data_IF_180098083324
#
_entry.id   IF_180098083324
#
_cell.length_a   1.000
_cell.length_b   1.000
_cell.length_c   1.000
_cell.angle_alpha   90.00
_cell.angle_beta   90.00
_cell.angle_gamma   90.00
#
_symmetry.space_group_name_H-M   'P 1'
#
loop_
_entity.id
_entity.type
_entity.pdbx_description
1 polymer ?
#
# COMPACT_ATOMS: atom_id res chain seq x y z
N UNK A 1 -8.51 -7.85 -9.18
CA UNK A 1 -7.64 -9.12 -8.64
C UNK A 1 -6.48 -9.04 -9.09
N UNK A 2 -5.52 -8.96 -8.03
CA UNK A 2 -3.94 -9.12 -8.63
C UNK A 2 -3.44 -10.83 -8.73
N UNK A 3 -3.18 -11.33 -9.82
CA UNK A 3 -2.24 -12.49 -9.75
C UNK A 3 -0.44 -12.23 -10.17
N UNK A 4 0.03 -12.72 -9.31
CA UNK A 4 1.32 -12.62 -9.67
C UNK A 4 1.83 -14.01 -9.46
N UNK A 5 2.39 -14.58 -10.88
CA UNK A 5 2.96 -15.75 -10.93
C UNK A 5 4.53 -16.11 -11.35
N UNK A 6 5.14 -16.54 -10.51
CA UNK A 6 6.66 -16.87 -10.56
C UNK A 6 7.67 -15.65 -10.42
N UNK A 7 7.41 -14.72 -9.73
CA UNK A 7 8.38 -13.24 -10.18
C UNK A 7 9.19 -13.76 -9.60
N UNK A 8 10.11 -12.97 -10.53
CA UNK A 8 11.41 -12.95 -9.97
C UNK A 8 12.11 -11.36 -9.99
N UNK A 9 12.90 -11.13 -9.24
CA UNK A 9 13.50 -10.13 -8.76
C UNK A 9 15.52 -9.93 -8.57
N UNK A 10 16.13 -9.85 -9.38
CA UNK A 10 17.66 -9.85 -8.76
C UNK A 10 18.05 -8.78 -8.92
N UNK A 11 18.99 -8.48 -8.41
CA UNK A 11 20.11 -7.05 -8.51
C UNK A 11 21.25 -7.81 -8.52
N UNK A 12 22.10 -7.49 -9.34
CA UNK A 12 23.39 -8.20 -9.74
C UNK A 12 23.42 -9.95 -9.07
N UNK A 13 23.97 -10.07 -8.48
CA UNK A 13 24.37 -11.44 -7.67
C UNK A 13 23.17 -11.61 -6.89
N UNK A 14 22.40 -10.99 -6.20
CA UNK A 14 21.46 -11.02 -5.30
C UNK A 14 19.87 -11.36 -5.21
N UNK A 15 19.10 -12.27 -5.52
CA UNK A 15 17.71 -12.33 -5.92
C UNK A 15 16.91 -11.71 -4.66
N UNK A 16 16.64 -10.70 -4.51
CA UNK A 16 15.36 -10.71 -3.67
C UNK A 16 13.98 -11.22 -3.77
N UNK A 17 13.70 -11.56 -4.50
CA UNK A 17 12.26 -12.12 -4.96
C UNK A 17 12.95 -13.13 -6.14
N UNK A 18 12.06 -14.79 -5.66
CA UNK A 18 12.77 -15.56 -6.27
C UNK A 18 12.01 -16.62 -6.23
N UNK A 19 10.71 -16.39 -7.28
CA UNK A 19 9.70 -17.24 -7.85
C UNK A 19 8.32 -17.01 -6.86
N UNK A 20 8.27 -15.88 -6.30
CA UNK A 20 7.07 -15.28 -5.70
C UNK A 20 5.56 -15.75 -6.65
N UNK A 21 4.65 -16.61 -5.94
CA UNK A 21 3.32 -16.99 -6.27
C UNK A 21 2.09 -16.40 -5.62
N UNK A 22 1.60 -15.57 -5.98
CA UNK A 22 0.25 -15.29 -4.77
C UNK A 22 -1.38 -14.14 -5.38
N UNK A 23 -1.67 -14.19 -5.06
CA UNK A 23 -3.14 -13.58 -5.67
C UNK A 23 -3.81 -12.59 -4.43
N UNK A 24 -4.37 -11.98 -4.95
CA UNK A 24 -4.75 -10.69 -4.10
C UNK A 24 -6.56 -10.39 -4.67
N UNK A 25 -7.43 -11.02 -3.83
CA UNK A 25 -8.64 -11.46 -4.21
C UNK A 25 -9.17 -9.96 -4.73
N UNK A 26 -10.19 -9.32 -5.15
CA UNK A 26 -11.06 -8.05 -5.59
C UNK A 26 -11.68 -8.01 -4.39
N UNK A 27 -11.81 -6.67 -3.32
CA UNK A 27 -12.10 -6.62 -2.21
C UNK A 27 -11.94 -7.18 -0.78
N UNK A 28 -10.73 -7.59 -1.03
CA UNK A 28 -10.02 -8.11 0.18
C UNK A 28 -8.99 -7.54 0.65
N UNK A 29 -8.90 -7.08 2.13
CA UNK A 29 -7.53 -6.74 2.64
C UNK A 29 -6.45 -7.91 3.34
N UNK A 30 -5.92 -7.69 1.84
CA UNK A 30 -4.62 -8.70 1.98
C UNK A 30 -3.33 -8.32 3.17
N UNK A 31 -2.71 -9.14 3.85
CA UNK A 31 -1.73 -9.26 4.43
C UNK A 31 -0.54 -9.29 4.05
N UNK A 32 0.61 -8.47 3.55
CA UNK A 32 2.06 -9.23 3.45
C UNK A 32 2.67 -9.10 4.45
N UNK A 33 3.40 -10.37 5.33
CA UNK A 33 4.00 -10.47 6.13
C UNK A 33 5.28 -10.88 5.90
N UNK A 34 6.15 -11.05 7.06
CA UNK A 34 7.51 -11.70 6.95
C UNK A 34 8.67 -11.41 7.42
N UNK A 35 10.11 -11.79 7.89
CA UNK A 35 10.97 -11.03 8.15
C UNK A 35 11.86 -10.33 7.37
N UNK A 36 12.51 -9.44 8.12
CA UNK A 36 13.11 -8.52 7.36
C UNK A 36 13.94 -9.11 6.22
N UNK A 37 13.94 -8.27 5.52
CA UNK A 37 15.27 -9.06 3.92
C UNK A 37 14.34 -10.12 3.33
N UNK A 38 13.29 -10.33 3.80
CA UNK A 38 11.75 -11.49 3.07
C UNK A 38 11.50 -11.12 1.74
N UNK A 39 11.88 -9.95 1.38
CA UNK A 39 11.42 -9.60 -0.43
C UNK A 39 9.86 -8.78 -0.60
N UNK A 40 9.36 -8.54 0.72
CA UNK A 40 8.24 -7.72 0.93
C UNK A 40 8.40 -6.66 -0.29
N UNK A 41 9.40 -5.42 0.52
CA UNK A 41 8.78 -4.60 -0.39
C UNK A 41 9.52 -4.65 -1.56
N UNK A 42 10.44 -5.70 -2.10
CA UNK A 42 10.98 -5.46 -3.80
C UNK A 42 9.94 -5.96 -4.23
N UNK A 43 8.82 -7.05 -3.87
CA UNK A 43 7.54 -7.25 -4.58
C UNK A 43 6.56 -6.30 -4.98
N UNK A 44 6.66 -5.59 -3.72
CA UNK A 44 5.88 -4.20 -4.05
C UNK A 44 5.85 -3.55 -4.88
N UNK A 45 7.58 -3.34 -4.81
CA UNK A 45 7.92 -2.27 -5.70
C UNK A 45 8.17 -2.98 -7.11
N UNK A 46 8.25 -4.26 -7.12
CA UNK A 46 7.62 -4.79 -8.48
C UNK A 46 7.02 -4.84 -9.34
N UNK A 47 5.54 -5.25 -8.49
CA UNK A 47 3.82 -5.41 -8.76
C UNK A 47 3.77 -3.77 -8.63
N UNK A 48 4.07 -2.64 -8.41
CA UNK A 48 3.70 -1.14 -8.48
C UNK A 48 4.90 -0.48 -9.58
N UNK A 49 5.46 -1.46 -10.85
CA UNK A 49 6.41 -0.73 -11.51
C UNK A 49 7.53 0.34 -11.32
N UNK A 50 7.63 0.44 -9.95
CA UNK A 50 8.91 1.08 -9.66
C UNK A 50 10.27 0.14 -10.26
N UNK A 51 10.22 -1.19 -9.86
CA UNK A 51 11.30 -2.32 -10.67
C UNK A 51 10.81 -3.21 -11.65
N UNK A 52 11.52 -3.13 -12.79
CA UNK A 52 11.00 -4.31 -14.10
C UNK A 52 11.27 -5.79 -13.27
N UNK A 53 10.16 -6.54 -13.54
CA UNK A 53 10.57 -7.95 -13.24
C UNK A 53 11.83 -8.40 -13.96
N UNK A 54 12.90 -9.88 -13.36
CA UNK A 54 13.60 -10.17 -13.65
C UNK A 54 12.90 -11.39 -14.99
N UNK A 55 11.78 -12.25 -14.11
CA UNK A 55 10.74 -13.11 -15.07
C UNK A 55 9.48 -13.25 -13.76
N UNK A 56 8.70 -14.32 -14.46
CA UNK A 56 7.20 -14.23 -13.74
C UNK A 56 6.21 -13.08 -14.86
N UNK A 57 5.27 -13.08 -13.89
CA UNK A 57 4.23 -12.51 -14.32
C UNK A 57 3.51 -11.75 -13.44
N UNK A 58 2.70 -10.52 -14.19
CA UNK A 58 1.56 -9.81 -13.22
C UNK A 58 0.61 -9.30 -13.90
N UNK A 59 -0.77 -9.95 -13.25
CA UNK A 59 -1.61 -9.21 -13.86
C UNK A 59 -2.65 -9.15 -12.77
N UNK A 60 -3.50 -7.37 -13.33
CA UNK A 60 -4.71 -7.00 -12.79
C UNK A 60 -5.99 -7.02 -13.75
N UNK A 61 -7.00 -7.80 -13.12
CA UNK A 61 -8.57 -7.50 -13.76
C UNK A 61 -8.37 -8.67 -14.95
N UNK A 62 -7.14 -9.53 -15.00
CA UNK A 62 -6.80 -10.05 -16.32
C UNK A 62 -5.78 -9.40 -17.04
N UNK A 63 -5.53 -8.53 -16.89
CA UNK A 63 -4.41 -7.62 -18.17
C UNK A 63 -3.52 -7.92 -17.62
N UNK A 64 -2.75 -8.32 -18.43
CA UNK A 64 -1.26 -8.04 -17.92
C UNK A 64 -0.59 -6.39 -17.68
N UNK A 65 0.27 -6.26 -16.36
CA UNK A 65 0.67 -5.27 -16.45
C UNK A 65 2.44 -5.53 -15.94
N UNK A 66 2.81 -6.73 -16.14
CA UNK A 66 4.23 -6.74 -15.74
C UNK A 66 5.11 -5.49 -16.47
N UNK A 67 5.65 -5.08 -15.77
CA UNK A 67 6.72 -3.78 -15.94
C UNK A 67 6.27 -2.83 -16.56
N UNK A 68 5.04 -2.20 -16.01
CA UNK A 68 4.34 -1.17 -16.85
C UNK A 68 5.06 0.03 -15.88
N UNK A 69 5.23 1.25 -16.05
CA UNK A 69 5.52 2.10 -15.16
C UNK A 69 4.56 2.47 -14.50
N UNK A 70 4.52 3.40 -13.26
CA UNK A 70 4.05 3.96 -12.32
C UNK A 70 2.71 4.49 -12.59
N UNK A 71 3.15 5.35 -13.57
CA UNK A 71 1.80 6.25 -14.17
C UNK A 71 0.75 5.66 -14.82
N UNK A 72 1.30 4.53 -15.91
CA UNK A 72 0.48 3.97 -15.93
C UNK A 72 -0.11 3.18 -15.76
N UNK A 73 0.10 2.45 -14.35
CA UNK A 73 -0.44 1.37 -13.24
C UNK A 73 -1.79 2.60 -12.38
N UNK A 74 -1.22 3.82 -12.24
CA UNK A 74 -2.02 4.87 -11.37
C UNK A 74 -3.42 4.82 -12.65
N UNK A 75 -2.90 5.13 -13.82
CA UNK A 75 -4.41 5.55 -14.91
C UNK A 75 -5.17 3.83 -14.78
N UNK A 76 -4.77 2.74 -14.28
CA UNK A 76 -5.31 1.19 -14.39
C UNK A 76 -5.80 1.26 -12.97
N UNK A 77 -5.42 2.16 -12.15
CA UNK A 77 -6.13 2.07 -10.15
C UNK A 77 -5.58 1.73 -9.93
N UNK A 78 -4.30 1.20 -10.07
CA UNK A 78 -3.19 0.22 -9.25
C UNK A 78 -2.29 1.66 -8.26
N UNK A 79 -2.58 1.97 -7.36
CA UNK A 79 -1.93 3.26 -6.46
C UNK A 79 -1.08 1.95 -5.25
N UNK A 80 -0.03 2.81 -5.13
CA UNK A 80 1.35 2.64 -3.65
C UNK A 80 0.77 3.31 -2.91
N UNK A 81 1.14 3.72 -1.97
CA UNK A 81 2.01 4.64 -0.70
C UNK A 81 3.39 4.07 -0.56
N UNK A 82 3.84 5.71 -0.19
CA UNK A 82 5.25 5.25 -0.11
C UNK A 82 5.85 5.62 1.46
N UNK A 83 6.68 4.67 1.96
CA UNK A 83 6.84 4.18 2.89
C UNK A 83 7.10 5.87 4.01
N UNK A 84 7.42 7.12 3.49
CA UNK A 84 7.77 8.52 3.91
C UNK A 84 6.99 9.04 2.70
N UNK A 85 5.67 10.12 4.10
CA UNK A 85 4.56 10.40 3.46
C UNK A 85 5.81 11.39 2.15
N UNK A 86 4.99 11.52 1.02
CA UNK A 86 5.74 12.39 0.27
C UNK A 86 4.15 13.76 -0.24
N UNK A 87 4.18 14.30 1.01
CA UNK A 87 3.34 15.55 1.12
C UNK A 87 4.42 16.82 -0.13
N UNK A 88 3.37 17.63 -0.62
CA UNK A 88 3.98 18.70 -1.27
C UNK A 88 4.07 20.09 0.37
N UNK A 89 4.84 19.82 0.87
CA UNK A 89 4.94 20.86 2.37
C UNK A 89 4.47 22.22 2.28
N UNK A 90 4.67 22.57 1.15
CA UNK A 90 3.84 24.47 0.92
C UNK A 90 2.32 24.67 0.88
N UNK A 91 2.40 23.31 0.29
CA UNK A 91 1.16 23.58 -0.13
C UNK A 91 -0.08 23.04 1.00
N UNK A 92 -1.23 23.35 1.49
CA UNK A 92 -2.21 23.02 1.92
C UNK A 92 -2.32 21.53 2.23
N UNK A 93 -3.01 21.33 3.13
CA UNK A 93 -3.80 19.61 3.20
C UNK A 93 -4.69 19.63 1.89
N UNK A 94 -5.70 20.52 1.75
CA UNK A 94 -6.38 20.24 0.45
C UNK A 94 -6.22 20.82 -0.10
N UNK A 95 -4.95 21.20 -0.83
CA UNK A 95 -4.05 21.48 -2.30
C UNK A 95 -3.74 20.34 -2.25
N UNK A 96 -2.61 19.73 -1.36
CA UNK A 96 -2.09 18.54 -1.61
C UNK A 96 -3.23 17.24 -2.15
N UNK A 97 -4.34 17.52 -1.70
CA UNK A 97 -5.07 16.52 -2.57
C UNK A 97 -6.01 16.88 -3.66
N UNK A 98 -6.21 18.25 -3.94
CA UNK A 98 -6.51 18.77 -4.95
C UNK A 98 -5.58 18.69 -6.56
N UNK A 99 -3.98 18.71 -5.96
CA UNK A 99 -3.18 18.15 -6.77
C UNK A 99 -2.67 16.35 -7.28
N UNK A 100 -3.82 15.73 -6.92
CA UNK A 100 -3.51 13.94 -7.16
C UNK A 100 -4.34 13.80 -8.64
N UNK A 101 -5.50 13.88 -8.69
CA UNK A 101 -6.59 13.99 -10.18
C UNK A 101 -5.97 14.33 -11.33
N UNK A 102 -5.18 13.44 -12.27
CA UNK A 102 -4.65 14.04 -13.55
C UNK A 102 -5.59 14.77 -14.58
N UNK A 103 -4.91 15.68 -15.66
CA UNK A 103 -5.47 15.51 -16.85
C UNK A 103 -6.59 17.12 -16.54
N UNK A 104 -5.95 17.40 -15.83
CA UNK A 104 -6.79 19.14 -15.14
C UNK A 104 -7.02 20.44 -16.18
N UNK A 105 -8.03 21.14 -16.66
CA UNK A 105 -8.18 21.48 -18.06
C UNK A 105 -6.84 22.90 -17.61
N UNK A 106 -6.61 23.15 -16.44
CA UNK A 106 -5.44 23.94 -16.38
C UNK A 106 -4.45 23.90 -16.34
N UNK A 107 -3.83 22.63 -16.65
CA UNK A 107 -2.41 22.47 -16.71
C UNK A 107 -1.95 22.69 -17.85
N UNK A 108 -2.63 22.54 -19.00
CA UNK A 108 -2.50 23.61 -19.91
C UNK A 108 -2.35 24.89 -20.16
N UNK A 109 -1.51 25.64 -20.33
CA UNK A 109 -1.19 27.07 -19.90
C UNK A 109 -2.16 27.91 -21.20
N UNK A 110 -1.84 27.75 -22.48
CA UNK A 110 -3.11 27.91 -23.28
C UNK A 110 -4.76 28.01 -22.78
N UNK A 111 -5.19 26.90 -21.82
CA UNK A 111 -6.42 26.50 -21.89
C UNK A 111 -6.84 27.81 -20.56
N UNK A 112 -5.84 28.04 -19.61
CA UNK A 112 -6.12 29.17 -18.29
C UNK A 112 -6.36 30.41 -18.88
N UNK A 113 -6.38 30.86 -20.44
CA UNK A 113 -7.12 32.16 -21.06
C UNK A 113 -8.34 32.13 -21.76
N UNK A 114 -8.86 30.80 -22.22
CA UNK A 114 -10.12 30.47 -23.02
C UNK A 114 -10.90 29.98 -22.41
N UNK A 115 -10.36 29.15 -21.38
CA UNK A 115 -11.53 28.51 -20.31
C UNK A 115 -11.05 28.36 -18.92
N UNK A 116 -11.89 29.72 -18.42
CA UNK A 116 -11.70 29.99 -16.87
C UNK A 116 -12.56 29.58 -16.48
N UNK A 117 -14.29 29.46 -17.07
CA UNK A 117 -15.24 28.85 -16.53
C UNK A 117 -15.28 27.37 -16.41
N UNK A 118 -14.55 26.81 -17.38
CA UNK A 118 -14.85 25.18 -16.86
C UNK A 118 -13.63 25.24 -15.79
N UNK A 119 -12.44 25.60 -16.01
CA UNK A 119 -11.41 25.62 -15.16
C UNK A 119 -11.66 25.83 -13.42
N UNK A 120 -12.69 26.81 -13.30
CA UNK A 120 -13.45 26.97 -12.02
C UNK A 120 -14.22 26.07 -11.64
N UNK A 121 -15.26 25.90 -12.47
CA UNK A 121 -16.33 24.56 -12.40
C UNK A 121 -15.43 22.90 -12.11
N UNK A 122 -14.31 22.61 -12.46
CA UNK A 122 -12.91 21.39 -11.86
C UNK A 122 -13.09 21.68 -10.69
N UNK A 123 -12.48 23.28 -10.65
CA UNK A 123 -12.05 23.38 -9.38
C UNK A 123 -13.13 23.27 -8.12
N UNK A 124 -13.73 23.72 -8.35
CA UNK A 124 -14.64 24.04 -7.18
C UNK A 124 -15.21 22.19 -6.74
N UNK A 125 -15.51 21.20 -7.89
CA UNK A 125 -15.87 20.39 -7.91
C UNK A 125 -14.61 19.39 -7.28
N UNK A 126 -13.30 19.65 -7.60
CA UNK A 126 -12.21 18.93 -6.62
C UNK A 126 -12.04 19.54 -5.96
N UNK A 127 -12.30 20.74 -4.89
CA UNK A 127 -12.50 21.18 -3.51
C UNK A 127 -13.54 20.39 -2.76
N UNK A 128 -14.52 20.40 -3.65
CA UNK A 128 -15.83 19.36 -2.41
C UNK A 128 -15.48 18.32 -2.35
N UNK A 129 -14.39 17.39 -3.27
CA UNK A 129 -14.34 15.96 -3.30
C UNK A 129 -13.14 16.07 -2.32
N UNK A 130 -12.02 17.12 -2.17
CA UNK A 130 -11.34 17.37 -1.14
C UNK A 130 -11.81 17.49 0.17
N UNK A 131 -12.68 18.11 0.57
CA UNK A 131 -13.52 18.33 1.63
C UNK A 131 -14.28 17.24 2.70
N UNK A 132 -14.67 16.22 1.07
CA UNK A 132 -15.68 15.14 1.49
C UNK A 132 -14.44 14.21 2.24
N UNK A 133 -13.23 13.70 1.09
CA UNK A 133 -12.28 12.68 2.29
C UNK A 133 -11.70 13.31 3.07
N UNK A 134 -11.83 14.92 3.43
CA UNK A 134 -11.02 15.17 4.67
C UNK A 134 -12.69 14.79 5.70
N UNK A 135 -13.37 14.86 5.72
CA UNK A 135 -14.67 14.68 6.93
C UNK A 135 -14.45 13.06 6.77
N UNK A 136 -14.25 12.18 5.62
CA UNK A 136 -14.40 11.11 5.84
C UNK A 136 -12.87 10.47 6.50
N UNK A 137 -12.01 11.37 6.27
CA UNK A 137 -10.91 10.66 7.37
C UNK A 137 -10.53 11.77 8.82
N UNK A 138 -11.67 12.75 8.89
CA UNK A 138 -11.90 12.89 10.30
C UNK A 138 -11.01 13.94 10.51
N UNK A 139 -9.97 14.45 9.66
CA UNK A 139 -9.13 15.89 9.59
C UNK A 139 -9.59 16.92 9.19
N UNK A 140 -10.96 17.37 8.77
CA UNK A 140 -11.24 18.81 8.07
C UNK A 140 -10.87 19.95 8.64
N UNK A 141 -10.29 19.44 10.31
CA UNK A 141 -10.04 20.70 11.03
C UNK A 141 -8.91 20.99 10.17
N UNK A 142 -7.86 20.30 9.87
CA UNK A 142 -6.00 20.79 9.23
C UNK A 142 -6.84 21.19 7.39
N UNK A 143 -7.59 21.28 7.02
CA UNK A 143 -7.94 21.67 5.79
C UNK A 143 -7.04 22.57 4.88
N UNK A 144 -6.74 23.93 5.53
CA UNK A 144 -6.20 24.64 5.28
C UNK A 144 -4.56 24.89 6.08
N UNK A 145 -4.86 24.04 6.68
CA UNK A 145 -3.18 23.71 7.39
C UNK A 145 -1.77 23.62 6.33
N UNK A 146 -0.73 23.84 6.50
CA UNK A 146 0.23 23.46 5.48
C UNK A 146 0.64 22.09 5.83
N UNK A 147 0.68 21.21 4.74
CA UNK A 147 1.17 19.85 5.01
C UNK A 147 2.34 19.41 5.58
N UNK A 148 3.71 20.23 5.50
CA UNK A 148 4.59 20.32 6.58
C UNK A 148 4.24 20.91 7.82
N UNK A 149 3.34 20.99 8.43
CA UNK A 149 3.23 20.79 10.06
C UNK A 149 2.31 19.43 10.58
N UNK A 150 1.80 18.85 9.63
CA UNK A 150 1.03 17.87 10.01
C UNK A 150 2.39 16.98 11.02
N UNK A 151 1.56 16.38 11.96
CA UNK A 151 2.18 15.07 12.92
C UNK A 151 2.74 14.10 11.64
N UNK A 152 3.77 13.11 11.74
CA UNK A 152 3.70 12.14 10.81
C UNK A 152 2.54 11.09 10.50
N UNK A 153 1.75 10.98 11.79
CA UNK A 153 0.46 10.39 11.58
C UNK A 153 -0.59 11.10 10.66
N UNK A 154 -0.71 11.98 11.01
CA UNK A 154 -1.76 13.06 10.12
C UNK A 154 -1.23 13.02 8.56
N UNK A 155 0.14 13.16 8.45
CA UNK A 155 0.91 12.78 6.65
C UNK A 155 0.10 11.68 6.35
N UNK A 156 0.47 10.29 7.19
CA UNK A 156 -0.41 9.32 7.11
C UNK A 156 -1.71 8.92 6.58
N UNK A 157 -2.62 9.81 7.18
CA UNK A 157 -4.21 9.65 6.78
C UNK A 157 -4.21 10.79 5.68
N UNK A 158 -3.50 12.16 5.65
CA UNK A 158 -3.25 12.61 3.85
C UNK A 158 -2.97 11.72 2.81
N UNK A 159 -2.08 10.99 3.34
CA UNK A 159 -1.78 9.80 2.17
C UNK A 159 -3.01 8.56 1.56
N UNK A 160 -3.58 8.22 2.51
CA UNK A 160 -4.52 7.51 2.21
C UNK A 160 -5.52 8.36 1.76
N UNK A 161 -5.93 10.04 2.18
CA UNK A 161 -6.80 10.28 1.52
C UNK A 161 -6.47 10.87 -0.21
N UNK A 162 -4.97 10.86 -0.23
CA UNK A 162 -4.73 10.92 -1.95
C UNK A 162 -5.49 9.78 -2.63
N UNK A 163 -5.46 8.79 -2.23
CA UNK A 163 -6.15 7.31 -2.88
C UNK A 163 -7.32 7.44 -2.85
N UNK A 164 -8.36 8.36 -2.36
CA UNK A 164 -9.47 8.77 -2.67
C UNK A 164 -10.12 9.85 -3.36
N UNK A 165 -9.13 10.60 -3.87
CA UNK A 165 -9.07 11.77 -5.16
C UNK A 165 -9.07 11.02 -6.59
N UNK A 166 -9.14 9.86 -6.14
CA UNK A 166 -8.86 9.12 -8.08
C UNK A 166 -9.64 7.87 -7.78
N UNK A 167 -9.80 7.10 -8.75
CA UNK A 167 -10.62 5.70 -9.08
C UNK A 167 -9.99 4.56 -9.08
N UNK A 168 -9.16 4.82 -7.43
CA UNK A 168 -8.66 3.42 -7.29
C UNK A 168 -8.95 2.03 -6.73
N UNK A 169 -8.55 1.53 -7.98
CA UNK A 169 -9.29 -0.21 -7.57
C UNK A 169 -8.52 -1.09 -6.70
N UNK A 170 -7.36 -0.69 -6.41
CA UNK A 170 -5.90 -1.40 -5.48
C UNK A 170 -5.00 -0.57 -4.59
N UNK A 171 -4.80 -0.94 -3.41
CA UNK A 171 -4.04 0.62 -2.79
C UNK A 171 -3.10 -0.58 -2.13
N UNK A 172 -1.71 -0.78 -2.45
CA UNK A 172 -0.46 -1.28 -2.02
C UNK A 172 -0.32 -0.26 -0.71
N UNK A 173 -0.18 -0.57 0.79
CA UNK A 173 -0.13 -0.04 2.06
C UNK A 173 1.25 -0.22 2.25
N UNK A 174 2.37 0.43 2.68
CA UNK A 174 3.92 0.10 3.22
C UNK A 174 4.25 0.35 4.02
N UNK A 175 4.17 -0.18 5.63
CA UNK A 175 4.39 -0.16 6.77
C UNK A 175 3.52 1.59 7.23
N UNK A 176 1.98 0.96 6.95
CA UNK A 176 1.40 2.30 7.45
C UNK A 176 1.42 2.49 9.38
N UNK A 177 2.06 1.65 9.94
CA UNK A 177 1.96 1.49 11.49
C UNK A 177 3.42 2.33 11.72
N UNK A 178 4.50 2.51 10.52
CA UNK A 178 5.87 3.44 11.13
C UNK A 178 5.32 4.76 11.58
N UNK A 179 6.50 5.04 12.70
CA UNK A 179 6.29 6.30 13.75
C UNK A 179 4.94 6.68 13.76
N UNK A 180 4.08 6.02 13.94
CA UNK A 180 2.91 6.50 14.34
C UNK A 180 2.78 5.97 15.65
N UNK A 181 1.73 6.71 16.82
CA UNK A 181 0.91 5.84 17.99
C UNK A 181 -0.06 4.70 17.58
N UNK A 182 -0.64 3.73 18.11
CA UNK A 182 -1.51 2.85 18.50
C UNK A 182 -3.00 3.09 18.31
N UNK A 183 -3.16 4.56 18.89
CA UNK A 183 -4.51 5.01 18.78
C UNK A 183 -4.90 5.56 17.24
N UNK A 184 -3.14 6.30 16.92
CA UNK A 184 -4.31 6.40 15.01
C UNK A 184 -3.88 5.35 14.40
N UNK A 185 -3.06 4.41 14.38
CA UNK A 185 -3.50 3.09 13.77
C UNK A 185 -4.32 2.61 13.33
N UNK A 186 -5.13 2.78 14.70
CA UNK A 186 -5.76 2.22 14.73
C UNK A 186 -7.29 2.79 13.78
N UNK A 187 -7.38 4.36 13.78
CA UNK A 187 -7.74 4.99 12.99
C UNK A 187 -7.51 4.75 11.58
N UNK A 188 -6.61 4.81 11.26
CA UNK A 188 -5.75 4.60 9.63
C UNK A 188 -6.24 3.28 10.01
N UNK A 189 -6.51 2.01 10.50
CA UNK A 189 -7.12 0.56 10.27
C UNK A 189 -8.39 0.87 10.03
N UNK A 190 -9.25 1.63 10.92
CA UNK A 190 -10.96 1.70 10.74
C UNK A 190 -11.12 2.69 9.44
N UNK A 191 -10.16 3.36 8.57
CA UNK A 191 -10.53 4.31 7.38
C UNK A 191 -10.69 3.06 6.49
N UNK A 192 -8.97 2.23 6.36
CA UNK A 192 -9.08 0.79 5.50
C UNK A 192 -9.97 0.07 4.99
N UNK A 193 -11.09 0.09 6.74
CA UNK A 193 -11.87 -1.01 6.51
C UNK A 193 -13.13 -0.51 5.74
N UNK A 194 -13.34 0.95 6.24
CA UNK A 194 -14.38 1.98 5.87
C UNK A 194 -14.45 1.63 4.17
N UNK A 195 -13.23 2.06 3.62
CA UNK A 195 -12.96 2.20 2.22
C UNK A 195 -12.99 1.24 1.62
N UNK A 196 -12.78 -0.16 1.87
CA UNK A 196 -13.04 -1.00 2.00
C UNK A 196 -14.27 -1.90 1.34
N UNK A 197 -15.02 -1.27 2.31
CA UNK A 197 -16.21 -1.84 2.81
C UNK A 197 -17.52 -0.73 2.15
N UNK A 198 -17.33 0.42 2.08
CA UNK A 198 -18.19 1.36 1.30
C UNK A 198 -17.73 1.61 -0.18
N UNK A 199 -16.51 1.43 -0.60
CA UNK A 199 -15.94 1.79 -1.92
C UNK A 199 -15.77 0.41 -2.49
N UNK A 200 -15.85 -0.35 -2.27
CA UNK A 200 -15.17 -1.57 -2.68
C UNK A 200 -13.36 -1.66 -2.85
N UNK A 201 -12.52 -0.56 -2.32
CA UNK A 201 -12.01 -0.76 -2.55
C UNK A 201 -10.63 -2.31 -2.38
N UNK A 202 -9.78 -2.71 -3.22
CA UNK A 202 -8.74 -3.63 -2.83
C UNK A 202 -8.07 -3.38 -2.18
N UNK A 203 -6.94 -3.81 -0.48
CA UNK A 203 -6.28 -3.68 -0.18
C UNK A 203 -5.16 -4.73 -0.27
N UNK A 204 -3.61 -4.51 -0.37
CA UNK A 204 -2.64 -5.38 0.40
C UNK A 204 -1.55 -4.12 1.01
N UNK A 205 -1.43 -4.71 2.67
CA UNK A 205 -0.98 -4.35 3.74
C UNK A 205 0.32 -5.02 3.88
N UNK A 206 1.83 -4.24 4.32
CA UNK A 206 2.68 -4.68 4.79
C UNK A 206 2.77 -4.01 5.90
N UNK A 207 3.00 -4.63 7.43
CA UNK A 207 2.79 -4.07 8.27
C UNK A 207 3.90 -5.30 9.42
N UNK A 208 4.63 -4.71 10.46
CA UNK A 208 5.06 -5.83 11.15
C UNK A 208 4.17 -5.82 12.62
N UNK A 209 3.18 -4.95 12.64
CA UNK A 209 2.75 -5.21 14.08
C UNK A 209 0.94 -6.51 13.42
N UNK A 210 1.35 -7.71 14.36
CA UNK A 210 0.45 -8.70 14.06
C UNK A 210 -0.79 -8.12 14.74
N UNK A 211 -0.85 -8.02 15.36
CA UNK A 211 -2.43 -7.66 16.37
C UNK A 211 -3.17 -6.71 15.00
N UNK A 212 -2.66 -5.94 14.51
CA UNK A 212 -3.12 -5.17 13.46
C UNK A 212 -3.00 -5.63 12.60
N UNK A 213 -2.29 -6.87 12.16
CA UNK A 213 -2.58 -7.62 10.55
C UNK A 213 -3.73 -8.42 11.02
N UNK A 214 -3.68 -9.16 12.35
CA UNK A 214 -5.29 -10.12 12.75
C UNK A 214 -5.94 -9.10 13.12
N UNK A 215 -6.29 -8.31 13.15
CA UNK A 215 -7.61 -7.23 13.16
C UNK A 215 -7.72 -6.84 11.45
N UNK A 216 -7.19 -6.35 10.70
CA UNK A 216 -7.53 -5.87 9.45
C UNK A 216 -7.28 -6.75 8.40
N UNK A 217 -6.86 -7.92 8.72
CA UNK A 217 -6.17 -8.58 7.25
C UNK A 217 -7.08 -9.41 7.19
N UNK A 218 -7.62 -10.34 6.30
CA UNK A 218 -7.92 -11.50 5.67
C UNK A 218 -7.89 -11.68 4.30
N UNK A 219 -7.28 -12.53 3.39
CA UNK A 219 -6.18 -13.90 4.01
C UNK A 219 -4.50 -12.56 4.28
N UNK A 220 -3.68 -13.54 5.18
CA UNK A 220 -2.64 -13.34 5.42
C UNK A 220 -1.15 -13.97 4.28
N UNK A 221 -0.76 -13.55 3.69
CA UNK A 221 0.45 -14.19 2.72
C UNK A 221 1.54 -13.72 3.72
N UNK A 222 2.56 -14.95 4.18
CA UNK A 222 3.65 -14.75 4.46
C UNK A 222 4.60 -15.54 3.50
N UNK A 223 5.86 -14.69 3.66
CA UNK A 223 7.01 -14.30 2.88
C UNK A 223 8.32 -14.36 4.10
N UNK A 224 9.42 -15.52 2.90
CA UNK A 224 10.37 -15.85 3.55
C UNK A 224 11.29 -15.77 2.43
N UNK A 225 12.90 -15.27 2.30
CA UNK A 225 13.89 -15.71 1.54
C UNK A 225 13.40 -15.44 0.42
N UNK A 226 12.85 -14.27 -0.15
CA UNK A 226 12.20 -14.22 -1.96
C UNK A 226 11.07 -15.60 -2.30
N UNK A 227 10.28 -15.86 -1.41
CA UNK A 227 9.26 -16.89 -1.32
C UNK A 227 8.20 -16.37 -0.20
N UNK A 228 7.23 -17.31 -1.36
CA UNK A 228 6.17 -17.48 -0.64
C UNK A 228 6.13 -18.54 0.68
N UNK A 229 5.90 -18.09 1.76
CA UNK A 229 6.23 -19.25 2.90
C UNK A 229 4.70 -20.17 2.86
N UNK A 230 3.84 -19.20 3.25
CA UNK A 230 2.24 -19.95 3.57
C UNK A 230 1.38 -18.74 3.33
N UNK A 231 -0.10 -18.91 3.32
CA UNK A 231 -0.98 -18.15 2.83
C UNK A 231 -1.89 -19.08 4.10
N UNK A 232 -3.10 -18.20 4.48
CA UNK A 232 -3.89 -18.32 5.52
C UNK A 232 -4.75 -17.34 6.07
N UNK A 233 -5.90 -17.48 6.98
CA UNK A 233 -5.94 -16.68 7.97
C UNK A 233 -5.21 -16.21 8.82
N UNK A 234 -5.32 -15.03 10.15
CA UNK A 234 -3.84 -14.68 10.85
C UNK A 234 -4.07 -16.06 11.68
N UNK A 235 -4.97 -16.40 11.88
CA UNK A 235 -4.65 -17.24 13.41
C UNK A 235 -3.92 -18.84 12.94
N UNK A 236 -4.34 -18.89 11.81
CA UNK A 236 -3.59 -20.40 10.81
C UNK A 236 -2.39 -19.94 10.77
N UNK A 237 -2.32 -18.82 10.80
CA UNK A 237 -0.51 -18.25 10.12
C UNK A 237 0.43 -18.08 11.62
N UNK A 238 -0.35 -17.37 12.60
CA UNK A 238 0.39 -17.43 13.75
C UNK A 238 0.85 -18.66 14.96
N UNK A 239 -0.22 -20.36 14.52
CA UNK A 239 0.17 -21.32 14.89
C UNK A 239 1.29 -22.56 13.70
N UNK A 240 1.68 -21.49 12.64
CA UNK A 240 2.66 -22.24 11.38
C UNK A 240 3.64 -22.51 12.05
N UNK A 241 4.47 -23.45 11.91
CA UNK A 241 5.57 -24.13 12.81
C UNK A 241 6.81 -23.54 11.32
N UNK A 242 6.59 -23.60 10.11
CA UNK A 242 7.09 -23.03 9.12
C UNK A 242 7.66 -21.35 9.44
N UNK A 243 6.48 -20.51 9.75
CA UNK A 243 6.26 -18.91 10.04
C UNK A 243 7.42 -19.01 10.80
N UNK A 244 6.86 -19.61 12.40
CA UNK A 244 7.44 -19.24 13.70
C UNK A 244 8.89 -19.60 13.50
N UNK A 245 9.42 -20.62 12.70
CA UNK A 245 10.70 -21.01 11.99
C UNK A 245 11.43 -19.76 11.69
N UNK A 246 10.73 -19.02 10.54
CA UNK A 246 11.36 -18.32 9.92
C UNK A 246 11.49 -16.49 10.69
N UNK A 247 10.45 -17.07 11.30
CA UNK A 247 10.77 -15.40 12.73
C UNK A 247 11.20 -15.39 13.72
N UNK A 248 11.80 -16.63 14.41
CA UNK A 248 12.78 -16.90 15.54
C UNK A 248 13.86 -17.19 15.07
N UNK A 249 14.39 -17.50 14.24
CA UNK A 249 15.65 -18.69 13.78
C UNK A 249 15.63 -19.88 13.57
N UNK A 250 16.75 -20.43 13.33
CA UNK A 250 16.57 -22.00 13.42
C UNK A 250 17.63 -22.00 15.01
N UNK A 251 17.46 -21.79 15.50
CA UNK A 251 18.17 -21.73 16.79
C UNK A 251 17.69 -22.67 18.14
N UNK A 252 15.77 -22.44 18.09
CA UNK A 252 15.48 -23.32 18.62
C UNK A 252 15.88 -24.73 18.59
N UNK A 253 15.93 -25.24 17.24
CA UNK A 253 16.47 -26.65 16.74
C UNK A 253 17.73 -26.82 17.27
N UNK A 254 18.53 -26.16 17.74
CA UNK A 254 19.97 -26.65 18.17
C UNK A 254 20.16 -26.82 19.92
N UNK A 255 19.09 -25.94 20.22
CA UNK A 255 19.46 -26.71 21.75
C UNK A 255 18.79 -28.32 22.27
N UNK A 256 17.60 -28.56 21.24
CA UNK A 256 16.78 -29.97 21.18
C UNK A 256 18.09 -30.83 21.21
N UNK A 257 18.96 -30.64 19.73
CA UNK A 257 19.49 -31.49 19.50
C UNK A 257 20.90 -31.44 20.34
N UNK A 258 21.27 -30.61 21.35
CA UNK A 258 22.41 -30.55 22.15
C UNK A 258 22.10 -30.91 23.29
N UNK A 259 20.97 -30.90 23.67
CA UNK A 259 20.23 -31.16 25.23
C UNK A 259 19.86 -33.05 24.83
N UNK A 260 19.80 -33.63 24.09
CA UNK A 260 19.53 -34.98 23.35
C UNK A 260 21.28 -35.76 23.34
N UNK A 261 22.22 -34.86 23.30
CA UNK A 261 23.98 -35.60 23.24
C UNK A 261 24.39 -35.44 24.42
N UNK A 262 23.53 -35.58 25.95
CA UNK A 262 24.29 -35.49 26.82
C UNK A 262 23.65 -36.57 28.04
#
# INVERSE_FOLDING_TARGET
MIRVENLQKRFGGFTAVDGASLEIATGSITGLIGPNGAGKSTLFNVIAGVYTPTAGKVTMDGEDITGLKPHELFHKGLLRTFQIAHEFPSLTVRENLMMVPAGQSGETLWNSWFHRGRIAGEEAALRKKADEVLDFLTISHLRDERAGNLSGGQKKLLELGRTMMVDAKIVFLDEVGAGVNRTLLNTIGDAIVRLNKERGYTFCVIEHDMDFIGRLCDPVIVMAEGKVLAEGSPATIMQNEAVIEAYLGRGLKNKDKVGAAV
#
